data_IF_981673250899
#
_entry.id   IF_981673250899
#
_cell.length_a   1.000
_cell.length_b   1.000
_cell.length_c   1.000
_cell.angle_alpha   90.00
_cell.angle_beta   90.00
_cell.angle_gamma   90.00
#
_symmetry.space_group_name_H-M   'P 1'
#
loop_
_entity.id
_entity.type
_entity.pdbx_description
1 polymer ?
#
# COMPACT_ATOMS: atom_id res chain seq x y z
N UNK A 1 13.95 2.59 -16.01
CA UNK A 1 13.57 3.71 -16.47
C UNK A 1 12.70 4.42 -17.34
N UNK A 2 12.35 3.16 -18.85
CA UNK A 2 10.95 3.92 -19.03
C UNK A 2 9.81 4.07 -17.68
N UNK A 3 9.40 2.85 -17.23
CA UNK A 3 8.41 2.72 -15.99
C UNK A 3 8.65 3.68 -15.01
N UNK A 4 10.06 4.05 -14.45
CA UNK A 4 9.85 5.43 -13.45
C UNK A 4 9.62 6.31 -14.10
N UNK A 5 9.97 6.72 -15.30
CA UNK A 5 9.62 7.84 -15.97
C UNK A 5 7.94 8.05 -16.27
N UNK A 6 7.40 6.79 -16.68
CA UNK A 6 5.75 7.26 -16.30
C UNK A 6 5.43 7.11 -15.39
N UNK A 7 5.47 6.57 -14.55
CA UNK A 7 4.97 6.46 -12.99
C UNK A 7 5.75 8.03 -12.51
N UNK A 8 6.62 8.90 -12.86
CA UNK A 8 7.20 10.06 -12.24
C UNK A 8 5.82 11.08 -13.23
N UNK A 9 5.66 10.97 -14.00
CA UNK A 9 4.16 11.76 -15.09
C UNK A 9 3.21 11.52 -14.56
N UNK A 10 3.12 10.69 -14.11
CA UNK A 10 1.23 10.30 -13.10
C UNK A 10 1.60 11.28 -11.78
N UNK A 11 2.69 11.34 -11.14
CA UNK A 11 2.35 12.20 -9.82
C UNK A 11 1.92 13.51 -10.09
N UNK A 12 2.46 13.76 -11.12
CA UNK A 12 2.42 15.36 -11.77
C UNK A 12 1.37 16.04 -12.34
N UNK A 13 0.56 16.59 -11.72
CA UNK A 13 -0.39 17.51 -13.21
C UNK A 13 0.23 18.48 -13.92
N UNK A 14 1.28 18.57 -13.94
CA UNK A 14 2.12 19.66 -14.57
C UNK A 14 2.95 19.63 -15.17
N UNK A 15 3.23 19.75 -16.46
CA UNK A 15 4.45 19.62 -17.54
C UNK A 15 5.57 19.42 -16.95
N UNK A 16 5.97 18.55 -16.82
CA UNK A 16 7.76 17.91 -15.96
C UNK A 16 8.81 18.46 -17.35
N UNK A 17 9.46 19.33 -16.73
CA UNK A 17 10.67 19.26 -17.74
C UNK A 17 11.86 18.27 -17.58
N UNK A 18 12.16 18.21 -18.93
CA UNK A 18 13.57 16.86 -19.15
C UNK A 18 14.62 17.27 -17.60
N UNK A 19 15.11 18.73 -17.28
CA UNK A 19 15.68 18.58 -16.15
C UNK A 19 14.95 18.29 -14.95
N UNK A 20 14.28 18.69 -14.62
CA UNK A 20 13.81 18.31 -13.57
C UNK A 20 13.11 16.46 -13.34
N UNK A 21 12.59 15.73 -14.33
CA UNK A 21 12.99 14.85 -14.63
C UNK A 21 14.31 14.40 -14.41
N UNK A 22 15.31 14.35 -14.93
CA UNK A 22 16.81 13.60 -14.64
C UNK A 22 16.84 13.93 -13.20
N UNK A 23 17.08 15.35 -12.44
CA UNK A 23 17.04 15.28 -11.06
C UNK A 23 16.32 14.17 -10.10
N UNK A 24 15.41 14.58 -10.70
CA UNK A 24 14.07 13.51 -10.06
C UNK A 24 14.62 11.82 -9.87
N UNK A 25 14.65 11.56 -11.22
CA UNK A 25 15.23 10.12 -11.39
C UNK A 25 16.51 9.83 -11.25
N UNK A 26 17.25 10.76 -10.93
CA UNK A 26 19.07 11.24 -10.86
C UNK A 26 19.34 9.91 -11.90
N UNK A 27 19.25 10.80 -12.99
CA UNK A 27 19.49 10.09 -13.87
C UNK A 27 19.79 10.96 -15.37
N UNK A 28 21.23 10.70 -16.33
CA UNK A 28 21.51 12.16 -16.90
C UNK A 28 20.52 12.71 -17.82
N UNK A 29 20.76 13.92 -18.47
CA UNK A 29 19.90 14.37 -18.96
C UNK A 29 19.69 13.55 -20.77
N UNK A 30 20.50 13.02 -20.86
CA UNK A 30 21.02 12.29 -22.35
C UNK A 30 19.58 11.02 -22.34
N UNK A 31 19.98 10.56 -20.77
CA UNK A 31 19.19 9.68 -20.20
C UNK A 31 17.78 9.67 -20.55
N UNK A 32 17.19 10.78 -19.73
CA UNK A 32 16.02 11.14 -19.95
C UNK A 32 15.65 11.40 -21.41
N UNK A 33 16.31 12.09 -22.08
CA UNK A 33 15.76 12.70 -23.69
C UNK A 33 15.88 11.38 -24.48
N UNK A 34 16.64 10.40 -24.10
CA UNK A 34 16.64 8.82 -25.00
C UNK A 34 14.74 8.15 -24.69
N UNK A 35 15.01 8.21 -22.79
CA UNK A 35 13.53 6.98 -22.70
C UNK A 35 12.24 8.56 -22.85
N UNK A 36 12.33 9.16 -23.20
CA UNK A 36 11.12 10.40 -23.06
C UNK A 36 10.88 10.03 -24.86
N UNK A 37 11.89 10.29 -25.76
CA UNK A 37 11.50 9.59 -27.06
C UNK A 37 11.13 8.51 -27.10
N UNK A 38 11.52 7.00 -26.44
CA UNK A 38 11.30 5.67 -26.73
C UNK A 38 9.71 5.62 -25.83
N UNK A 39 9.17 6.28 -25.25
CA UNK A 39 8.14 6.35 -24.71
C UNK A 39 7.12 7.35 -25.52
N UNK A 40 7.09 8.36 -26.70
CA UNK A 40 7.10 9.13 -27.33
C UNK A 40 6.40 8.38 -28.60
N UNK A 41 7.18 7.41 -29.14
CA UNK A 41 7.19 6.40 -29.98
C UNK A 41 6.28 5.54 -29.81
N UNK A 42 5.95 5.07 -28.36
CA UNK A 42 5.17 4.05 -28.07
C UNK A 42 3.97 4.86 -28.06
N UNK A 43 3.48 5.94 -28.31
CA UNK A 43 2.37 6.52 -27.87
C UNK A 43 2.44 6.93 -26.27
N UNK A 44 3.32 6.50 -25.32
CA UNK A 44 2.91 6.12 -23.88
C UNK A 44 3.06 8.19 -23.54
N UNK A 45 3.58 8.96 -23.71
CA UNK A 45 3.78 10.28 -23.68
C UNK A 45 3.75 11.35 -24.85
N UNK A 46 2.87 12.43 -24.63
CA UNK A 46 3.04 13.46 -25.21
C UNK A 46 2.99 14.78 -24.68
N UNK A 47 4.17 15.49 -25.10
CA UNK A 47 4.20 17.00 -24.72
C UNK A 47 4.58 17.45 -22.97
N UNK A 48 5.47 15.81 -22.71
CA UNK A 48 5.87 15.69 -21.32
C UNK A 48 4.76 15.69 -20.73
N UNK A 49 3.46 14.81 -20.46
CA UNK A 49 2.42 14.25 -20.07
C UNK A 49 2.22 12.90 -20.32
N UNK A 50 1.62 12.01 -19.21
CA UNK A 50 1.13 10.85 -19.69
C UNK A 50 -0.27 10.63 -20.40
N UNK A 51 -0.42 9.95 -21.90
CA UNK A 51 -1.64 9.55 -22.33
C UNK A 51 -2.05 8.39 -21.40
N UNK A 52 -3.40 8.21 -22.51
CA UNK A 52 -4.10 7.06 -21.58
C UNK A 52 -3.43 5.65 -21.86
N UNK A 53 -2.69 5.75 -23.11
CA UNK A 53 -2.12 3.89 -23.56
C UNK A 53 -0.88 4.20 -22.51
N UNK A 54 0.11 5.34 -22.06
CA UNK A 54 0.69 5.42 -20.93
C UNK A 54 0.27 4.50 -19.72
N UNK A 55 -1.21 5.10 -19.07
CA UNK A 55 -1.82 4.57 -18.28
C UNK A 55 -2.20 3.61 -18.09
N UNK A 56 -2.59 2.99 -19.34
CA UNK A 56 -2.94 1.65 -19.58
C UNK A 56 -2.06 0.76 -19.21
N UNK A 57 -0.65 1.16 -19.81
CA UNK A 57 0.64 0.27 -19.50
C UNK A 57 1.50 0.14 -18.17
N UNK A 58 0.93 1.19 -17.35
CA UNK A 58 1.08 0.72 -15.81
C UNK A 58 -0.08 0.14 -14.62
N UNK A 59 -0.84 0.07 -15.50
CA UNK A 59 -2.17 -0.68 -14.92
C UNK A 59 -1.96 -2.15 -14.74
N UNK A 60 -1.16 -3.17 -14.96
CA UNK A 60 -0.66 -4.44 -14.76
C UNK A 60 0.23 -4.17 -13.72
N UNK A 61 0.83 -2.85 -13.27
CA UNK A 61 1.81 -2.80 -12.15
C UNK A 61 1.38 -2.22 -10.85
N UNK A 62 -0.05 -1.61 -11.49
CA UNK A 62 -0.43 -0.80 -10.06
C UNK A 62 -1.17 -2.08 -9.11
N UNK A 63 -0.88 -1.17 -7.46
CA UNK A 63 -1.07 -2.27 -6.51
C UNK A 63 -2.50 -1.75 -6.18
N UNK A 64 -3.29 -3.19 -6.06
CA UNK A 64 -4.75 -2.95 -5.74
C UNK A 64 -5.28 -3.62 -4.73
N UNK A 65 -4.46 -3.77 -3.63
CA UNK A 65 -4.76 -4.42 -2.59
C UNK A 65 -3.55 -4.34 -1.53
N UNK A 66 -3.72 -3.80 0.21
CA UNK A 66 -3.43 -3.83 1.18
C UNK A 66 -3.40 -4.72 2.12
N UNK A 67 -2.99 -5.86 2.16
CA UNK A 67 -3.27 -6.56 3.72
C UNK A 67 -2.41 -6.45 4.81
N UNK A 68 -3.06 -6.25 6.09
CA UNK A 68 -2.93 -5.83 6.85
C UNK A 68 -2.44 -7.29 7.94
N UNK A 69 -1.68 -7.58 8.31
CA UNK A 69 -1.32 -8.96 9.72
C UNK A 69 -1.53 -8.19 10.93
N UNK A 70 -2.60 -8.81 10.83
CA UNK A 70 -3.01 -8.71 12.33
C UNK A 70 -3.39 -9.26 13.58
N UNK A 71 -3.33 -10.32 13.20
CA UNK A 71 -3.43 -11.68 14.24
C UNK A 71 -2.83 -11.73 15.44
N UNK A 72 -1.82 -11.31 15.71
CA UNK A 72 -0.87 -11.43 17.10
C UNK A 72 -1.64 -10.61 18.07
N UNK A 73 -0.50 -11.33 19.39
CA UNK A 73 -1.00 -11.29 20.93
C UNK A 73 -0.90 -9.79 21.15
N UNK A 74 0.37 -9.37 20.76
CA UNK A 74 1.19 -8.47 21.07
C UNK A 74 1.80 -8.24 22.90
N UNK A 75 2.30 -9.78 23.24
CA UNK A 75 2.64 -9.81 24.42
C UNK A 75 4.26 -8.80 25.13
N UNK A 76 4.61 -8.42 24.01
CA UNK A 76 5.49 -6.85 24.41
C UNK A 76 4.93 -5.80 24.95
N UNK A 77 3.07 -5.81 25.10
CA UNK A 77 2.56 -4.28 25.45
C UNK A 77 1.80 -4.70 26.49
N UNK A 78 1.87 -6.08 27.20
CA UNK A 78 1.00 -6.92 28.26
C UNK A 78 1.25 -5.69 29.59
N UNK A 79 0.16 -4.97 30.06
CA UNK A 79 -1.08 -5.39 30.27
C UNK A 79 -1.88 -4.86 29.12
N UNK A 80 -1.56 -3.96 28.45
CA UNK A 80 -2.73 -2.88 27.70
C UNK A 80 -3.20 -3.86 26.59
N UNK A 81 -2.62 -5.18 25.95
CA UNK A 81 -3.18 -6.04 25.11
C UNK A 81 -3.61 -7.53 26.00
N UNK A 82 -4.01 -7.38 27.18
CA UNK A 82 -5.17 -8.61 27.42
C UNK A 82 -6.32 -8.21 27.07
N UNK A 83 -6.67 -7.12 26.83
CA UNK A 83 -8.10 -6.54 26.62
C UNK A 83 -8.23 -5.80 25.53
N UNK A 84 -7.14 -5.73 24.44
CA UNK A 84 -7.31 -4.95 23.35
C UNK A 84 -5.83 -5.53 22.36
N UNK A 85 -6.31 -5.99 21.02
CA UNK A 85 -5.52 -6.14 19.87
C UNK A 85 -4.40 -4.56 19.25
N UNK A 86 -3.31 -5.43 19.77
CA UNK A 86 -1.90 -4.14 19.47
C UNK A 86 -2.25 -3.22 18.15
N UNK A 87 -2.99 -3.58 17.35
CA UNK A 87 -3.32 -2.61 16.42
C UNK A 87 -4.65 -1.24 16.69
N UNK A 88 -5.17 -1.92 17.78
CA UNK A 88 -6.93 -1.36 18.17
C UNK A 88 -6.25 -0.46 19.32
N UNK A 89 -4.97 -0.32 19.89
CA UNK A 89 -4.37 0.76 20.94
C UNK A 89 -4.50 1.93 20.54
N UNK A 90 -5.23 2.30 21.50
CA UNK A 90 -5.04 4.29 21.43
C UNK A 90 -3.72 4.97 21.49
N UNK A 91 -3.09 5.63 20.92
CA UNK A 91 -1.96 6.84 21.05
C UNK A 91 -2.31 7.92 20.74
N UNK A 92 -2.69 8.68 21.54
CA UNK A 92 -3.46 10.33 21.77
C UNK A 92 -4.55 10.69 21.09
N UNK A 93 -5.37 9.29 21.52
CA UNK A 93 -6.98 9.19 20.72
C UNK A 93 -7.11 8.30 19.76
N UNK A 94 -6.03 8.22 18.74
CA UNK A 94 -6.22 7.57 17.50
C UNK A 94 -5.78 6.24 17.31
N UNK A 95 -6.16 5.30 16.90
CA UNK A 95 -5.79 3.79 17.00
C UNK A 95 -4.32 3.71 16.45
N UNK A 96 -3.47 2.75 16.50
CA UNK A 96 -2.56 2.75 15.81
C UNK A 96 -2.48 2.48 14.48
N UNK A 97 -3.55 1.38 14.33
CA UNK A 97 -3.80 0.98 12.70
C UNK A 97 -4.56 2.11 11.99
N UNK A 98 -5.08 3.42 12.79
CA UNK A 98 -5.90 4.00 11.87
C UNK A 98 -4.75 4.91 11.04
N UNK A 99 -3.46 5.37 11.18
CA UNK A 99 -2.58 5.70 10.02
C UNK A 99 -2.25 5.49 9.13
N UNK A 100 -1.85 3.89 9.20
CA UNK A 100 -1.66 2.96 8.01
C UNK A 100 -2.85 2.79 7.42
N UNK A 101 -4.00 2.74 7.78
CA UNK A 101 -5.37 2.92 6.96
C UNK A 101 -5.97 3.86 6.21
N UNK A 102 -5.06 5.38 6.83
CA UNK A 102 -5.66 6.55 6.18
C UNK A 102 -4.91 6.53 5.44
N UNK A 103 -3.53 6.29 5.00
CA UNK A 103 -2.36 6.14 4.38
C UNK A 103 -3.27 5.41 2.83
N UNK A 104 -3.46 4.42 3.04
CA UNK A 104 -3.60 3.40 1.85
C UNK A 104 -5.11 3.79 0.95
N UNK A 105 -6.03 4.43 2.56
CA UNK A 105 -7.16 5.17 1.28
C UNK A 105 -7.15 6.07 0.75
N UNK A 106 -5.58 7.19 1.46
CA UNK A 106 -5.81 8.14 0.57
C UNK A 106 -4.40 7.68 -0.85
N UNK A 107 -4.03 6.69 -1.01
CA UNK A 107 -3.37 6.54 -1.29
C UNK A 107 -4.06 5.55 -3.09
N UNK A 108 -5.55 5.26 -2.60
CA UNK A 108 -6.63 5.22 -3.36
C UNK A 108 -6.60 3.74 -4.17
N UNK A 109 -6.26 2.80 -2.96
CA UNK A 109 -6.29 1.11 -2.93
C UNK A 109 -7.53 0.71 -2.68
N UNK A 110 -7.79 -0.12 -4.04
CA UNK A 110 -9.45 -0.06 -3.66
C UNK A 110 -9.95 -1.09 -2.42
N UNK A 111 -8.95 -2.58 -2.21
CA UNK A 111 -9.40 -3.46 -1.28
C UNK A 111 -8.48 -3.20 -0.35
N UNK A 112 -8.65 -3.40 0.99
CA UNK A 112 -8.20 -3.56 2.55
C UNK A 112 -8.30 -4.85 2.76
N UNK A 113 -7.60 -5.74 3.26
CA UNK A 113 -8.06 -6.83 4.11
C UNK A 113 -6.83 -7.00 5.11
N UNK A 114 -7.56 -7.40 6.42
CA UNK A 114 -6.84 -7.35 7.35
C UNK A 114 -6.57 -9.37 8.39
N UNK A 115 -5.70 -9.67 8.15
CA UNK A 115 -5.81 -10.82 9.11
C UNK A 115 -5.88 -10.98 10.32
N UNK A 116 -6.73 -11.02 10.99
CA UNK A 116 -6.74 -10.94 12.46
C UNK A 116 -7.15 -12.23 13.00
N UNK A 117 -7.05 -12.73 14.42
CA UNK A 117 -6.75 -13.59 14.90
C UNK A 117 -7.16 -13.46 16.48
N UNK A 118 -6.01 -13.05 17.26
CA UNK A 118 -6.09 -12.46 19.10
C UNK A 118 -7.24 -11.45 19.27
N UNK A 119 -8.66 -11.76 19.86
CA UNK A 119 -9.79 -10.40 19.64
C UNK A 119 -10.21 -10.42 18.82
N UNK A 120 -10.22 -10.96 17.91
CA UNK A 120 -10.39 -10.90 16.39
C UNK A 120 -11.46 -10.13 16.00
N UNK A 121 -12.71 -10.07 16.67
CA UNK A 121 -14.09 -9.61 16.93
C UNK A 121 -13.82 -7.86 17.07
N UNK A 122 -13.12 -7.23 18.02
CA UNK A 122 -12.74 -5.91 17.96
C UNK A 122 -12.33 -5.11 16.75
N UNK A 123 -11.96 -6.29 15.94
CA UNK A 123 -11.28 -5.27 14.42
C UNK A 123 -13.23 -4.83 13.60
N UNK A 124 -13.90 -5.37 14.05
CA UNK A 124 -15.80 -4.78 13.65
C UNK A 124 -15.90 -3.00 13.81
N UNK A 125 -15.23 -2.42 15.01
CA UNK A 125 -15.19 -0.92 14.82
C UNK A 125 -14.45 -0.51 13.47
N UNK A 126 -13.32 -1.35 13.15
CA UNK A 126 -13.28 -0.04 12.16
C UNK A 126 -13.86 0.10 10.72
N UNK A 127 -14.96 -0.72 10.90
CA UNK A 127 -15.95 -1.27 9.23
C UNK A 127 -16.45 0.40 9.61
N UNK A 128 -16.74 0.98 11.00
CA UNK A 128 -17.70 2.67 11.26
C UNK A 128 -16.79 3.81 9.98
N UNK A 129 -15.46 3.19 9.96
CA UNK A 129 -15.03 4.49 9.38
C UNK A 129 -13.80 3.71 7.78
N UNK A 130 -14.28 2.90 7.60
CA UNK A 130 -13.64 1.98 6.87
C UNK A 130 -14.34 0.45 5.88
N UNK A 131 -15.52 0.94 5.31
CA UNK A 131 -16.52 0.36 5.09
C UNK A 131 -16.37 -0.81 4.35
N UNK A 132 -15.23 -0.41 3.71
CA UNK A 132 -14.64 -1.45 2.62
C UNK A 132 -13.80 -2.54 2.89
N UNK A 133 -12.94 -2.76 4.42
CA UNK A 133 -12.23 -3.69 5.09
C UNK A 133 -12.73 -4.78 4.74
N UNK A 134 -12.07 -6.09 4.30
CA UNK A 134 -12.43 -7.57 4.55
C UNK A 134 -11.62 -8.00 5.70
N UNK A 135 -12.21 -8.91 6.32
CA UNK A 135 -11.15 -9.61 7.53
C UNK A 135 -10.99 -10.99 6.81
N UNK A 136 -10.24 -11.23 7.26
CA UNK A 136 -9.80 -13.42 6.89
C UNK A 136 -9.02 -13.75 8.56
N UNK A 137 -9.73 -14.73 9.17
CA UNK A 137 -8.77 -15.45 10.28
C UNK A 137 -7.90 -15.99 9.84
N UNK A 138 -7.16 -16.01 11.15
CA UNK A 138 -6.07 -16.74 11.39
C UNK A 138 -6.26 -17.30 12.47
N UNK A 139 -6.83 -18.71 12.27
CA UNK A 139 -7.05 -20.04 13.50
C UNK A 139 -6.16 -20.34 14.10
N UNK A 140 -4.82 -20.26 13.94
CA UNK A 140 -3.60 -20.31 14.43
C UNK A 140 -2.38 -19.71 14.80
N UNK A 141 -3.06 -18.32 14.64
CA UNK A 141 -2.44 -17.28 15.57
C UNK A 141 -1.68 -17.29 16.66
N UNK A 142 -2.17 -18.30 17.37
CA UNK A 142 -1.05 -18.45 18.96
C UNK A 142 0.07 -19.58 18.97
N UNK A 143 -0.26 -20.16 17.73
CA UNK A 143 0.81 -21.63 17.21
C UNK A 143 2.13 -21.39 16.33
N UNK A 144 1.62 -20.16 15.65
CA UNK A 144 2.50 -20.03 14.46
C UNK A 144 2.92 -18.39 15.00
N UNK A 145 4.14 -17.63 13.92
CA UNK A 145 4.45 -16.10 14.18
C UNK A 145 3.86 -15.92 12.24
N UNK A 146 3.88 -14.40 12.19
CA UNK A 146 3.52 -13.62 11.12
C UNK A 146 3.50 -14.76 9.55
N UNK A 147 4.13 -15.86 9.43
CA UNK A 147 3.89 -16.17 8.54
C UNK A 147 2.72 -17.07 8.23
N UNK A 148 2.09 -17.57 9.42
CA UNK A 148 0.51 -18.12 9.14
C UNK A 148 -0.33 -17.16 8.59
N UNK A 149 -0.13 -16.14 9.20
CA UNK A 149 -1.23 -14.86 8.62
C UNK A 149 -0.94 -14.36 7.02
N UNK A 150 0.20 -14.87 6.72
CA UNK A 150 0.55 -14.64 5.15
C UNK A 150 0.24 -15.76 4.57
N UNK A 151 -0.16 -17.14 4.89
CA UNK A 151 -0.57 -18.52 4.40
C UNK A 151 -1.54 -18.61 4.37
N UNK A 152 -2.64 -17.91 5.33
CA UNK A 152 -4.08 -17.22 5.00
C UNK A 152 -4.06 -16.49 4.04
N UNK A 153 -3.77 -15.96 3.57
CA UNK A 153 -4.14 -14.60 2.45
C UNK A 153 -2.80 -15.01 1.55
N UNK A 154 -2.48 -16.12 1.18
CA UNK A 154 -1.35 -16.10 -0.25
C UNK A 154 -1.96 -16.19 -1.61
N UNK A 155 -3.28 -16.35 -1.38
CA UNK A 155 -4.01 -15.97 -2.86
C UNK A 155 -4.02 -14.57 -3.22
N UNK A 156 -4.00 -14.04 -2.26
CA UNK A 156 -4.43 -12.48 -2.03
C UNK A 156 -2.98 -11.48 -2.55
N UNK A 157 -1.81 -12.08 -2.24
CA UNK A 157 -0.70 -11.42 -2.22
C UNK A 157 -0.03 -10.41 -3.20
N UNK A 158 -0.63 -10.94 -4.34
CA UNK A 158 -0.21 -10.72 -5.91
C UNK A 158 -1.02 -9.18 -5.83
N UNK A 159 0.27 -8.35 -6.36
CA UNK A 159 0.03 -7.09 -6.51
C UNK A 159 -0.53 -6.39 -5.13
N UNK A 160 -0.14 -6.57 -4.30
CA UNK A 160 -0.53 -6.07 -2.78
C UNK A 160 0.62 -5.59 -2.22
N UNK A 161 0.44 -4.20 -1.43
CA UNK A 161 0.94 -3.94 0.17
C UNK A 161 0.90 -5.23 1.31
N UNK A 162 1.81 -5.72 1.26
CA UNK A 162 1.92 -6.20 3.09
C UNK A 162 2.63 -5.93 4.04
N UNK A 163 1.52 -4.99 4.76
CA UNK A 163 1.96 -4.28 5.84
C UNK A 163 1.24 -5.26 6.93
N UNK A 164 2.31 -4.50 8.21
CA UNK A 164 2.36 -4.76 9.62
C UNK A 164 1.41 -3.94 10.18
N UNK A 165 0.25 -4.21 10.73
CA UNK A 165 -0.67 -3.22 11.38
C UNK A 165 -0.88 -2.88 12.79
N UNK A 166 0.83 -2.64 13.40
CA UNK A 166 1.63 -2.00 14.37
C UNK A 166 2.28 -1.19 14.53
N UNK A 167 2.62 -0.67 13.35
CA UNK A 167 3.61 0.37 12.51
C UNK A 167 2.35 1.51 12.89
N UNK A 168 3.40 3.08 14.19
CA UNK A 168 2.74 4.08 13.88
C UNK A 168 3.69 5.02 12.87
N UNK A 169 2.88 5.60 11.72
CA UNK A 169 3.33 6.77 10.90
C UNK A 169 3.70 7.83 11.61
#
# INVERSE_FOLDING_TARGET
>A
REFDTLVLLTETKEVVSQKDMAERLKISAEAVNKTVKELTEKNYCENGRITQAGLDALEPYRVKRAVFVAAGFGSRMVPITLNTPKPLVRVNGTRIIDSLLDAVVEAGIPEIVIVRGYLGEQFDQLLYKYPNIRFVENPIYNEANNISSAVCVRYLLQNAYVLEADLLL
#
